data_IF_478300393288
#
_entry.id   IF_478300393288
#
_cell.length_a   1.000
_cell.length_b   1.000
_cell.length_c   1.000
_cell.angle_alpha   90.00
_cell.angle_beta   90.00
_cell.angle_gamma   90.00
#
_symmetry.space_group_name_H-M   'P 1'
#
loop_
_entity.id
_entity.type
_entity.pdbx_description
1 polymer ?
#
# COMPACT_ATOMS: atom_id res chain seq x y z
N UNK A 1 3.81 -21.21 0.20
CA UNK A 1 4.54 -20.17 0.54
C UNK A 1 3.54 -19.27 0.67
N UNK A 2 3.75 -18.02 1.84
CA UNK A 2 2.76 -17.23 1.87
C UNK A 2 3.02 -15.73 1.92
N UNK A 3 2.41 -14.13 1.19
CA UNK A 3 3.12 -13.42 1.16
C UNK A 3 2.19 -12.58 1.99
N UNK A 4 2.44 -11.55 2.71
CA UNK A 4 1.47 -11.00 3.59
C UNK A 4 1.71 -9.23 3.35
N UNK A 5 0.73 -8.55 4.05
CA UNK A 5 0.91 -7.44 4.16
C UNK A 5 1.84 -7.24 5.43
N UNK A 6 2.30 -8.03 6.12
CA UNK A 6 3.37 -7.65 7.30
C UNK A 6 4.67 -8.04 6.48
N UNK A 7 4.84 -8.28 5.34
CA UNK A 7 6.14 -8.22 4.57
C UNK A 7 6.12 -6.91 3.81
N UNK A 8 4.94 -6.43 3.27
CA UNK A 8 5.67 -4.78 2.41
C UNK A 8 5.18 -4.15 4.08
N UNK A 9 5.20 -4.32 5.26
CA UNK A 9 5.17 -3.41 6.58
C UNK A 9 6.81 -3.09 6.98
N UNK A 10 7.35 -4.78 6.91
CA UNK A 10 8.38 -4.89 6.69
C UNK A 10 9.73 -3.98 5.93
N UNK A 11 9.29 -3.94 4.92
CA UNK A 11 10.45 -3.91 3.86
C UNK A 11 10.08 -2.32 4.34
N UNK A 12 8.77 -1.06 4.97
CA UNK A 12 8.92 0.29 4.69
C UNK A 12 9.72 0.15 6.29
N UNK A 13 9.91 -0.16 7.28
CA UNK A 13 10.45 -0.62 8.63
C UNK A 13 12.26 -0.55 7.97
N UNK A 14 12.56 -1.24 7.25
CA UNK A 14 13.65 -1.32 6.49
C UNK A 14 14.33 -0.14 5.79
N UNK A 15 13.18 0.37 5.10
CA UNK A 15 13.31 1.77 4.43
C UNK A 15 13.56 2.52 5.93
N UNK A 16 12.39 2.50 6.55
CA UNK A 16 12.58 3.69 8.19
C UNK A 16 14.57 3.08 8.55
N UNK A 17 14.68 2.11 8.90
CA UNK A 17 15.86 1.54 9.79
C UNK A 17 17.07 2.43 8.65
N UNK A 18 17.20 2.37 7.19
CA UNK A 18 18.00 2.89 6.52
C UNK A 18 18.23 4.75 7.23
N UNK A 19 16.86 5.39 6.59
CA UNK A 19 16.47 6.75 7.27
C UNK A 19 17.20 6.96 8.88
N UNK A 20 17.19 6.19 9.82
CA UNK A 20 17.87 6.29 11.06
C UNK A 20 19.01 6.26 11.02
N UNK A 21 19.70 5.28 10.24
CA UNK A 21 21.32 5.48 10.40
C UNK A 21 21.77 6.60 8.91
N UNK A 22 20.96 7.43 8.55
CA UNK A 22 20.78 8.50 7.43
C UNK A 22 21.71 8.14 6.34
N UNK A 23 21.49 6.76 6.29
CA UNK A 23 22.04 6.20 4.72
C UNK A 23 20.72 7.05 3.64
N UNK A 24 19.34 6.73 4.09
CA UNK A 24 18.68 8.01 3.31
C UNK A 24 18.37 8.87 4.04
N UNK A 25 17.92 10.58 3.22
CA UNK A 25 17.27 11.43 4.21
C UNK A 25 16.20 11.55 3.43
N UNK A 26 15.42 12.78 4.00
CA UNK A 26 14.05 13.44 4.05
C UNK A 26 14.17 13.84 2.47
N UNK A 27 15.43 14.42 1.59
CA UNK A 27 15.80 14.66 0.41
C UNK A 27 14.99 13.53 -0.56
N UNK A 28 15.63 12.08 -0.01
CA UNK A 28 15.38 10.96 -0.68
C UNK A 28 13.49 10.36 -0.61
N UNK A 29 12.91 11.36 0.43
CA UNK A 29 11.36 11.01 0.12
C UNK A 29 10.74 10.50 -0.84
N UNK A 30 10.82 11.16 -1.87
CA UNK A 30 10.04 11.04 -3.46
C UNK A 30 11.23 9.89 -4.27
N UNK A 31 12.19 9.71 -3.79
CA UNK A 31 12.69 8.91 -4.67
C UNK A 31 12.48 6.98 -3.76
N UNK A 32 12.22 7.12 -2.34
CA UNK A 32 12.52 6.03 -1.56
C UNK A 32 10.74 5.47 -2.45
N UNK A 33 9.74 6.30 -2.58
CA UNK A 33 8.29 5.28 -2.69
C UNK A 33 8.42 4.84 -4.19
N UNK A 34 8.66 6.20 -4.97
CA UNK A 34 8.83 5.88 -6.50
C UNK A 34 9.79 5.52 -7.12
N UNK A 35 10.80 5.14 -6.42
CA UNK A 35 11.59 4.37 -6.90
C UNK A 35 11.89 2.82 -6.48
N UNK A 36 12.19 3.33 -5.18
CA UNK A 36 12.99 1.68 -3.93
C UNK A 36 11.31 0.92 -4.35
N UNK A 37 10.37 1.88 -4.19
CA UNK A 37 9.23 0.66 -3.36
C UNK A 37 8.58 0.34 -4.75
N UNK A 38 8.39 1.24 -5.59
CA UNK A 38 7.78 0.74 -7.34
C UNK A 38 8.94 -0.27 -7.41
N UNK A 39 10.10 -0.54 -7.25
CA UNK A 39 10.87 -1.56 -7.79
C UNK A 39 10.46 -2.73 -7.10
N UNK A 40 10.05 -2.63 -5.42
CA UNK A 40 9.72 -3.89 -4.74
C UNK A 40 8.39 -4.34 -5.23
N UNK A 41 7.60 -3.59 -5.30
CA UNK A 41 6.22 -3.68 -5.91
C UNK A 41 6.26 -4.83 -7.07
N UNK A 42 7.28 -4.46 -8.24
CA UNK A 42 7.57 -5.36 -9.38
C UNK A 42 8.15 -6.96 -8.71
N UNK A 43 8.96 -7.13 -8.40
CA UNK A 43 9.47 -7.93 -7.63
C UNK A 43 8.58 -9.08 -7.09
N UNK A 44 7.80 -7.79 -5.91
CA UNK A 44 6.56 -9.18 -5.54
C UNK A 44 5.57 -9.62 -6.24
N UNK A 45 5.05 -9.02 -7.11
CA UNK A 45 4.38 -9.07 -7.92
C UNK A 45 4.58 -10.63 -9.07
N UNK A 46 6.00 -10.10 -9.09
CA UNK A 46 6.44 -11.68 -9.91
C UNK A 46 6.82 -12.78 -9.07
N UNK A 47 6.47 -12.55 -7.73
CA UNK A 47 7.23 -13.86 -6.46
C UNK A 47 5.65 -14.29 -7.30
N UNK A 48 4.76 -13.70 -6.31
CA UNK A 48 3.36 -13.89 -6.85
C UNK A 48 3.01 -14.64 -7.39
N UNK A 49 3.51 -14.25 -9.08
CA UNK A 49 3.07 -15.21 -10.02
C UNK A 49 3.75 -16.20 -10.24
N UNK A 50 4.90 -16.53 -10.00
CA UNK A 50 6.07 -17.22 -10.25
C UNK A 50 5.80 -18.49 -9.31
N UNK A 51 5.64 -18.10 -8.34
CA UNK A 51 5.37 -19.05 -6.81
C UNK A 51 3.91 -19.42 -6.64
N UNK A 52 2.88 -18.70 -6.99
CA UNK A 52 1.60 -19.11 -6.97
C UNK A 52 1.44 -19.27 -5.19
N UNK A 53 1.68 -17.68 -4.91
CA UNK A 53 1.41 -17.53 -3.57
C UNK A 53 0.25 -17.42 -2.84
N UNK A 54 0.25 -17.65 -1.93
CA UNK A 54 -1.80 -17.85 -1.48
C UNK A 54 -1.40 -16.07 -0.95
N UNK A 55 -3.04 -15.64 -1.07
CA UNK A 55 -2.51 -14.30 0.15
C UNK A 55 -2.80 -14.95 1.72
N UNK A 56 -1.79 -14.57 2.46
CA UNK A 56 -2.10 -15.37 3.90
C UNK A 56 -2.96 -13.95 4.48
N UNK A 57 -3.98 -14.85 5.35
CA UNK A 57 -5.10 -13.88 5.89
C UNK A 57 -6.15 -13.57 4.77
N UNK A 58 -7.33 -14.90 4.92
CA UNK A 58 -8.61 -14.73 4.45
C UNK A 58 -9.37 -14.02 5.45
N UNK A 59 -9.50 -12.37 5.27
CA UNK A 59 -10.36 -12.05 6.19
C UNK A 59 -11.28 -11.00 4.84
N UNK A 60 -12.19 -11.96 4.45
CA UNK A 60 -13.27 -11.61 4.16
C UNK A 60 -13.25 -10.50 3.05
N UNK A 61 -14.67 -9.97 2.40
CA UNK A 61 -14.98 -8.96 1.62
C UNK A 61 -14.71 -7.92 2.17
N UNK A 62 -13.67 -7.39 2.83
CA UNK A 62 -13.56 -5.87 3.65
C UNK A 62 -12.09 -5.86 3.36
N UNK A 63 -11.09 -7.29 3.37
CA UNK A 63 -9.58 -6.84 2.77
C UNK A 63 -9.37 -5.81 1.43
N UNK A 64 -9.24 -4.85 1.54
CA UNK A 64 -8.45 -3.84 0.72
C UNK A 64 -8.22 -4.59 -0.56
N UNK A 65 -6.56 -5.29 -0.75
CA UNK A 65 -5.97 -6.16 -1.19
C UNK A 65 -5.90 -7.69 -1.02
N UNK A 66 -5.25 -8.40 -1.76
CA UNK A 66 -4.83 -9.49 -1.24
C UNK A 66 -3.71 -9.36 -0.61
N UNK A 67 -2.52 -8.40 -1.21
CA UNK A 67 -1.21 -8.62 -0.82
C UNK A 67 -0.72 -7.52 -0.37
N UNK A 68 -1.43 -6.06 -0.80
CA UNK A 68 -0.91 -4.70 -0.61
C UNK A 68 -1.69 -3.78 0.13
N UNK A 69 -1.27 -2.46 0.23
CA UNK A 69 -2.04 -1.71 0.99
C UNK A 69 -1.01 -0.33 0.71
N UNK A 70 -0.08 -0.19 0.70
CA UNK A 70 0.79 0.90 0.73
C UNK A 70 0.44 1.70 -0.93
N UNK A 71 0.26 0.67 -2.35
CA UNK A 71 0.35 1.44 -3.61
C UNK A 71 -0.84 2.25 -3.21
N UNK A 72 -2.06 1.75 -2.51
CA UNK A 72 -3.20 2.82 -2.74
C UNK A 72 -3.00 3.41 -1.88
N UNK A 73 -2.50 3.66 -0.88
CA UNK A 73 -2.37 4.86 0.13
C UNK A 73 -1.23 5.91 -0.44
N UNK A 74 -0.17 5.69 -0.67
CA UNK A 74 1.04 6.73 -1.48
C UNK A 74 0.26 6.55 -2.88
N UNK A 75 -0.19 5.96 -3.52
CA UNK A 75 -0.73 6.44 -4.77
C UNK A 75 -1.88 6.81 -4.97
N UNK A 76 -2.68 7.19 -4.43
CA UNK A 76 -3.98 8.53 -4.19
C UNK A 76 -3.88 9.55 -3.86
N UNK A 77 -1.88 9.64 -3.12
CA UNK A 77 -1.39 10.84 -2.69
C UNK A 77 -0.94 11.48 -3.71
N UNK A 78 -0.56 10.89 -4.81
CA UNK A 78 -0.05 10.95 -5.95
C UNK A 78 -0.65 11.41 -7.10
N UNK A 79 -2.39 11.28 -6.56
CA UNK A 79 -3.56 11.58 -7.52
C UNK A 79 -4.58 12.93 -6.86
N UNK A 80 -3.95 13.45 -5.10
CA UNK A 80 -4.63 14.24 -4.66
C UNK A 80 -4.73 15.92 -5.17
N UNK A 81 -3.52 16.14 -5.91
CA UNK A 81 -3.14 17.42 -6.36
C UNK A 81 -2.90 17.71 -8.05
N UNK A 82 -4.42 18.17 -8.52
CA UNK A 82 -4.23 18.03 -9.90
C UNK A 82 -3.92 16.80 -10.61
N UNK A 83 -4.73 15.52 -10.61
CA UNK A 83 -4.69 14.46 -10.34
C UNK A 83 -5.49 14.21 -12.05
N UNK A 84 -4.85 13.44 -12.83
CA UNK A 84 -5.54 13.44 -14.21
C UNK A 84 -7.08 12.83 -14.25
N UNK A 85 -7.21 12.22 -13.22
CA UNK A 85 -8.62 11.34 -13.15
C UNK A 85 -9.30 11.35 -12.11
N UNK A 86 -10.86 11.33 -11.65
CA UNK A 86 -10.96 11.19 -10.49
C UNK A 86 -11.55 9.57 -9.98
N UNK A 87 -11.43 9.27 -8.33
CA UNK A 87 -11.94 8.28 -7.78
C UNK A 87 -12.10 7.27 -8.87
N UNK A 88 -13.64 7.59 -9.29
CA UNK A 88 -14.64 6.45 -9.89
C UNK A 88 -13.77 6.12 -10.97
N UNK A 89 -13.07 6.73 -12.03
CA UNK A 89 -12.11 6.60 -13.25
C UNK A 89 -11.02 5.63 -13.11
N UNK A 90 -10.67 5.45 -11.84
CA UNK A 90 -9.21 4.62 -11.30
C UNK A 90 -10.26 3.41 -11.69
N UNK A 91 -10.43 2.60 -11.77
CA UNK A 91 -10.91 0.94 -11.76
C UNK A 91 -11.89 0.63 -13.32
N UNK A 92 -12.08 1.92 -14.08
CA UNK A 92 -12.25 1.71 -15.56
C UNK A 92 -10.77 1.61 -16.24
N UNK A 93 -10.61 0.44 -17.44
CA UNK A 93 -9.65 -0.21 -18.12
C UNK A 93 -9.07 0.76 -18.91
N UNK A 94 -9.62 1.99 -19.58
CA UNK A 94 -8.82 2.60 -20.28
C UNK A 94 -8.23 3.71 -19.29
N UNK A 95 -8.37 4.11 -18.06
CA UNK A 95 -7.37 4.65 -17.34
C UNK A 95 -6.31 3.89 -16.92
N UNK A 96 -6.58 2.83 -16.23
CA UNK A 96 -5.41 2.24 -15.07
C UNK A 96 -4.35 1.32 -16.17
N UNK A 97 -4.64 1.16 -17.76
CA UNK A 97 -4.07 0.67 -18.87
C UNK A 97 -3.27 1.84 -18.94
N UNK A 98 -3.78 2.98 -19.08
CA UNK A 98 -2.46 4.06 -20.05
C UNK A 98 -1.63 4.74 -18.44
N UNK A 99 -1.93 4.63 -17.73
CA UNK A 99 -1.69 5.28 -16.30
C UNK A 99 -1.05 4.17 -15.05
N UNK A 100 -0.75 2.83 -15.68
CA UNK A 100 -0.77 2.22 -14.39
C UNK A 100 1.33 2.11 -14.49
N UNK A 101 2.42 2.95 -15.11
CA UNK A 101 3.08 2.89 -15.10
C UNK A 101 3.81 4.08 -14.66
N UNK A 102 2.49 5.24 -14.13
CA UNK A 102 3.33 6.60 -13.71
C UNK A 102 2.44 6.73 -12.41
N UNK A 103 1.38 5.96 -11.96
CA UNK A 103 0.44 5.97 -10.80
C UNK A 103 0.43 4.47 -9.99
N UNK A 104 1.16 4.94 -8.77
CA UNK A 104 1.11 3.24 -7.87
C UNK A 104 -0.23 2.91 -7.75
N UNK A 105 -1.42 3.46 -7.49
CA UNK A 105 -3.12 3.28 -7.40
C UNK A 105 -3.11 2.63 -8.56
N UNK A 106 -3.08 3.06 -9.66
CA UNK A 106 -3.61 2.28 -11.25
C UNK A 106 -2.60 0.86 -11.28
N UNK A 107 -1.59 1.40 -11.23
CA UNK A 107 -0.70 0.21 -11.22
C UNK A 107 -0.90 -0.91 -10.41
N UNK A 108 -1.76 -0.48 -9.11
CA UNK A 108 -2.24 -1.67 -8.26
C UNK A 108 -3.32 -2.52 -8.78
N UNK A 109 -4.33 -1.51 -9.21
CA UNK A 109 -5.48 -2.01 -10.03
C UNK A 109 -5.74 -2.79 -10.76
N UNK A 110 -4.50 -2.30 -12.27
CA UNK A 110 -4.00 -2.79 -12.99
C UNK A 110 -3.97 -4.39 -12.53
N UNK A 111 -2.95 -4.41 -11.60
CA UNK A 111 -2.91 -6.11 -11.53
C UNK A 111 -3.79 -6.63 -10.89
N UNK A 112 -4.49 -6.32 -10.11
CA UNK A 112 -5.65 -7.18 -9.50
C UNK A 112 -6.28 -7.57 -11.15
N UNK A 113 -6.83 -6.59 -12.01
CA UNK A 113 -7.53 -6.98 -12.75
C UNK A 113 -6.74 -8.34 -13.89
N UNK A 114 -5.54 -8.32 -13.86
CA UNK A 114 -4.38 -9.64 -14.68
C UNK A 114 -4.49 -10.60 -13.85
N UNK A 115 -5.17 -10.31 -12.23
CA UNK A 115 -5.04 -11.73 -11.76
C UNK A 115 -6.43 -12.10 -11.11
N UNK A 116 -7.16 -11.63 -10.92
CA UNK A 116 -8.61 -11.99 -10.44
C UNK A 116 -9.35 -11.51 -11.70
N UNK A 117 -10.53 -12.82 -12.00
CA UNK A 117 -11.49 -12.70 -12.96
C UNK A 117 -12.74 -12.23 -12.55
N UNK A 118 -13.96 -11.90 -12.93
CA UNK A 118 -15.36 -11.44 -12.86
C UNK A 118 -15.22 -9.78 -13.21
N UNK A 119 -16.63 -9.42 -12.70
CA UNK A 119 -16.88 -7.97 -12.52
C UNK A 119 -15.52 -7.53 -11.05
N UNK A 120 -15.35 -6.75 -11.05
CA UNK A 120 -14.50 -5.80 -10.18
C UNK A 120 -14.84 -5.84 -8.84
N UNK A 121 -16.32 -5.31 -8.78
CA UNK A 121 -17.06 -5.31 -7.50
C UNK A 121 -17.41 -6.49 -6.99
N UNK A 122 -16.92 -7.87 -7.38
CA UNK A 122 -17.16 -8.70 -7.03
C UNK A 122 -15.89 -9.49 -5.93
N UNK A 123 -15.12 -9.00 -7.14
CA UNK A 123 -13.88 -10.01 -6.14
C UNK A 123 -12.93 -8.79 -5.37
N UNK A 124 -13.67 -7.50 -5.57
CA UNK A 124 -12.91 -6.19 -5.01
C UNK A 124 -13.85 -5.36 -4.39
N UNK A 125 -14.92 -5.85 -4.19
CA UNK A 125 -15.63 -4.80 -3.25
C UNK A 125 -15.16 -3.38 -2.45
N UNK A 126 -14.35 -3.10 -1.74
CA UNK A 126 -13.65 -2.57 -1.28
C UNK A 126 -13.54 -1.24 -1.75
N UNK A 127 -12.33 -1.72 -2.77
CA UNK A 127 -11.80 -0.88 -3.60
C UNK A 127 -12.79 -0.16 -4.48
N UNK A 128 -14.05 -1.07 -4.91
CA UNK A 128 -15.22 -0.43 -5.76
C UNK A 128 -15.85 0.57 -5.25
N UNK A 129 -16.59 0.33 -3.49
CA UNK A 129 -16.89 1.71 -2.84
C UNK A 129 -16.01 2.39 -2.76
N UNK A 130 -14.83 2.05 -2.32
CA UNK A 130 -13.86 3.84 -2.28
C UNK A 130 -14.23 4.54 -3.97
N UNK A 131 -13.51 4.00 -5.18
CA UNK A 131 -13.99 4.28 -5.90
C UNK A 131 -14.86 5.13 -6.10
N UNK A 132 -15.99 5.39 -5.26
CA UNK A 132 -17.32 5.77 -5.15
C UNK A 132 -17.36 7.27 -4.34
N UNK A 133 -16.20 7.46 -3.74
CA UNK A 133 -15.32 8.54 -3.10
C UNK A 133 -15.23 9.57 -3.85
N UNK A 134 -15.70 11.18 -3.70
CA UNK A 134 -15.91 12.14 -4.74
C UNK A 134 -14.91 12.57 -4.94
N UNK A 135 -13.53 12.83 -3.93
CA UNK A 135 -12.28 13.46 -4.03
C UNK A 135 -11.09 12.48 -3.45
N UNK A 136 -9.90 12.55 -4.19
CA UNK A 136 -8.77 11.67 -3.84
C UNK A 136 -7.62 11.99 -2.72
N UNK A 137 -8.17 13.48 -2.26
CA UNK A 137 -7.78 13.95 -0.83
C UNK A 137 -8.92 13.07 0.37
N UNK A 138 -9.98 12.77 -0.16
CA UNK A 138 -10.72 12.05 0.74
C UNK A 138 -10.25 10.74 0.70
N UNK A 139 -10.18 10.00 -0.49
CA UNK A 139 -9.72 8.74 -0.55
C UNK A 139 -8.41 8.53 0.38
N UNK A 140 -7.35 9.71 0.01
CA UNK A 140 -6.27 9.42 1.00
C UNK A 140 -6.38 9.50 2.40
N UNK A 141 -6.88 10.14 2.65
CA UNK A 141 -7.27 10.52 4.69
C UNK A 141 -8.16 9.27 4.85
N UNK A 142 -8.95 8.61 4.31
CA UNK A 142 -9.71 7.20 4.38
C UNK A 142 -8.72 5.99 4.18
N UNK A 143 -7.69 6.30 2.79
CA UNK A 143 -6.28 5.04 3.40
C UNK A 143 -5.55 5.43 4.55
N UNK A 144 -5.29 6.68 4.92
CA UNK A 144 -4.47 6.67 6.86
C UNK A 144 -5.37 6.06 7.46
N UNK A 145 -6.28 6.24 7.75
CA UNK A 145 -7.13 5.69 8.76
C UNK A 145 -7.02 4.01 8.74
N UNK A 146 -7.59 3.72 7.70
CA UNK A 146 -7.69 2.24 7.43
C UNK A 146 -6.29 2.14 7.52
N UNK A 147 -4.98 2.23 7.22
CA UNK A 147 -3.65 1.71 7.81
C UNK A 147 -3.61 1.56 9.11
N UNK A 148 -4.19 2.55 9.49
CA UNK A 148 -3.64 2.59 11.04
C UNK A 148 -4.35 1.22 11.49
N UNK A 149 -5.93 1.55 11.50
CA UNK A 149 -6.68 0.36 11.93
C UNK A 149 -6.50 -1.26 11.77
N UNK A 150 -6.25 -1.46 9.99
CA UNK A 150 -6.33 -2.67 9.61
C UNK A 150 -4.76 -2.97 9.28
N UNK A 151 -4.02 -2.29 9.51
CA UNK A 151 -2.64 -2.82 9.57
C UNK A 151 -1.59 -2.77 10.66
N UNK A 152 -1.31 -1.79 11.06
CA UNK A 152 -0.84 -1.34 11.96
C UNK A 152 -1.01 -1.43 13.82
N UNK A 153 -2.66 -1.35 13.98
CA UNK A 153 -3.76 -2.10 15.21
C UNK A 153 -4.00 -3.38 15.39
N UNK A 154 -3.32 -3.95 14.27
CA UNK A 154 -4.16 -5.60 14.00
C UNK A 154 -2.76 -6.87 14.28
N UNK A 155 -2.85 -6.90 15.53
CA UNK A 155 -2.18 -7.84 16.50
C UNK A 155 -1.78 -8.92 15.23
N UNK A 156 -2.26 -9.72 14.33
CA UNK A 156 -1.98 -10.68 13.23
C UNK A 156 -0.72 -10.20 12.44
N UNK A 157 -1.28 -8.90 12.63
CA UNK A 157 0.11 -8.46 11.40
C UNK A 157 1.43 -7.45 12.25
N UNK A 158 1.35 -7.27 13.63
CA UNK A 158 2.05 -6.71 14.51
C UNK A 158 3.06 -7.62 15.05
N UNK A 159 2.60 -9.05 14.89
CA UNK A 159 3.27 -9.99 15.40
C UNK A 159 4.90 -10.60 15.28
N UNK A 160 5.06 -9.81 13.38
CA UNK A 160 5.46 -10.32 12.87
C UNK A 160 6.88 -8.99 12.57
N UNK A 161 6.64 -8.02 13.64
CA UNK A 161 7.55 -6.83 13.59
C UNK A 161 8.27 -7.83 14.69
N UNK A 162 9.81 -6.88 14.08
CA UNK A 162 10.68 -7.28 14.59
C UNK A 162 11.14 -5.99 15.45
N UNK A 163 11.21 -5.83 16.87
CA UNK A 163 12.38 -5.13 17.73
C UNK A 163 13.89 -5.16 17.84
N UNK A 164 14.21 -4.04 17.95
CA UNK A 164 15.61 -3.53 18.20
C UNK A 164 15.73 -2.58 18.47
N UNK A 165 17.62 -1.90 17.90
CA UNK A 165 18.10 -0.26 18.33
C UNK A 165 17.17 0.70 17.53
N UNK A 166 16.90 0.07 15.93
CA UNK A 166 16.88 1.17 15.46
C UNK A 166 15.26 1.15 15.26
N UNK A 167 14.59 0.65 16.05
CA UNK A 167 12.75 0.09 15.89
C UNK A 167 12.81 -0.20 17.31
N UNK A 168 12.95 0.34 18.54
CA UNK A 168 12.82 -0.11 19.70
C UNK A 168 11.17 -0.15 20.53
N UNK A 169 10.90 -1.27 21.06
CA UNK A 169 9.65 -1.53 21.76
C UNK A 169 9.29 -0.92 23.26
N UNK A 170 10.63 0.01 23.33
CA UNK A 170 10.18 0.80 24.63
C UNK A 170 9.72 2.11 24.84
N UNK A 171 9.03 2.63 25.63
CA UNK A 171 7.41 3.51 25.11
C UNK A 171 8.20 4.86 24.59
N UNK A 172 7.62 5.12 23.59
CA UNK A 172 8.28 6.64 22.77
C UNK A 172 8.41 8.13 24.07
N UNK A 173 9.30 8.25 24.48
CA UNK A 173 9.37 9.36 25.50
C UNK A 173 8.39 10.38 24.95
N UNK A 174 7.80 10.99 25.93
CA UNK A 174 6.63 12.33 25.96
C UNK A 174 7.57 13.01 25.50
N UNK A 175 6.78 14.03 24.34
CA UNK A 175 7.38 15.05 23.96
C UNK A 175 7.63 16.30 25.08
N UNK A 176 8.97 16.69 25.09
CA UNK A 176 8.92 17.35 25.99
C UNK A 176 8.72 19.12 25.32
N UNK A 177 7.78 19.44 26.04
CA UNK A 177 6.61 20.61 25.12
C UNK A 177 7.65 21.63 25.03
N UNK A 178 7.82 22.34 23.80
CA UNK A 178 8.37 23.81 23.17
C UNK A 178 7.20 24.31 22.68
#
# INVERSE_FOLDING_TARGET
MFFLICHELAFVLFLLCLCKIEALTEQDSRAMVLKLFARYLDLCRKLQRTYYLEPAGSKGQWCLDDYQFLPFLWGSSQLTDDGPLEPKQAIDERFYRDLSNDYLYLSAIKFINEVKTGPFFEHSSTLHDISNVAHWSKVNQGMIKMYYGEVLDKFPIAQHILFGNLISFDPVPKPTGE
#
